data_IF_743309534090
#
_entry.id   IF_743309534090
#
_cell.length_a   1.000
_cell.length_b   1.000
_cell.length_c   1.000
_cell.angle_alpha   90.00
_cell.angle_beta   90.00
_cell.angle_gamma   90.00
#
_symmetry.space_group_name_H-M   'P 1'
#
loop_
_entity.id
_entity.type
_entity.pdbx_description
1 polymer ?
#
# COMPACT_ATOMS: atom_id res chain seq x y z
N UNK A 1 -25.23 -29.19 5.12
CA UNK A 1 -23.52 -28.83 5.25
C UNK A 1 -23.54 -27.69 5.95
N UNK A 2 -22.97 -27.54 7.40
CA UNK A 2 -23.11 -26.57 8.42
C UNK A 2 -21.88 -25.73 7.27
N UNK A 3 -21.47 -24.59 6.98
CA UNK A 3 -20.86 -23.57 6.78
C UNK A 3 -19.90 -23.12 7.80
N UNK A 4 -18.61 -24.07 8.37
CA UNK A 4 -18.23 -23.20 9.32
C UNK A 4 -17.49 -21.88 9.30
N UNK A 5 -18.17 -21.37 10.52
CA UNK A 5 -17.43 -19.79 10.43
C UNK A 5 -16.35 -19.56 10.37
N UNK A 6 -15.89 -18.36 9.62
CA UNK A 6 -14.75 -17.70 9.24
C UNK A 6 -13.65 -17.98 10.65
N UNK A 7 -12.96 -18.60 10.56
CA UNK A 7 -12.12 -18.13 11.87
C UNK A 7 -10.68 -17.05 11.89
N UNK A 8 -11.37 -16.01 12.71
CA UNK A 8 -9.95 -15.32 12.11
C UNK A 8 -8.86 -14.98 13.33
N UNK A 9 -7.47 -15.12 12.02
CA UNK A 9 -6.27 -15.20 13.01
C UNK A 9 -5.79 -13.85 13.18
N UNK A 10 -5.04 -13.36 14.11
CA UNK A 10 -3.96 -12.32 14.37
C UNK A 10 -3.05 -12.15 13.60
N UNK A 11 -2.66 -10.53 13.48
CA UNK A 11 -1.34 -10.30 12.40
C UNK A 11 -0.26 -11.06 13.13
N UNK A 12 -0.09 -11.01 14.12
CA UNK A 12 0.89 -11.78 14.56
C UNK A 12 1.05 -13.29 14.18
N UNK A 13 -0.12 -13.88 14.23
CA UNK A 13 0.10 -15.43 14.28
C UNK A 13 0.32 -15.80 12.46
N UNK A 14 -0.41 -14.95 11.96
CA UNK A 14 -0.06 -15.20 10.44
C UNK A 14 1.72 -15.09 9.77
N UNK A 15 2.04 -13.89 10.69
CA UNK A 15 3.62 -13.51 10.40
C UNK A 15 4.33 -14.54 10.76
N UNK A 16 4.32 -15.11 12.17
CA UNK A 16 5.04 -16.49 12.22
C UNK A 16 4.64 -17.70 11.87
N UNK A 17 3.75 -18.03 11.10
CA UNK A 17 3.22 -19.35 10.55
C UNK A 17 3.84 -18.62 9.03
N UNK A 18 3.78 -17.66 8.67
CA UNK A 18 4.42 -17.16 7.31
C UNK A 18 5.82 -17.07 7.34
N UNK A 19 6.24 -16.24 8.41
CA UNK A 19 8.10 -16.73 8.91
C UNK A 19 8.57 -17.68 8.29
N UNK A 20 8.00 -18.57 9.20
CA UNK A 20 8.58 -20.17 9.14
C UNK A 20 8.12 -20.78 7.77
N UNK A 21 7.09 -20.92 7.22
CA UNK A 21 7.03 -21.04 5.94
C UNK A 21 8.08 -20.90 5.07
N UNK A 22 8.48 -18.99 4.70
CA UNK A 22 9.13 -18.79 3.96
C UNK A 22 10.60 -19.01 4.34
N UNK A 23 10.96 -19.58 5.66
CA UNK A 23 12.48 -20.36 6.05
C UNK A 23 12.95 -21.09 5.31
N UNK A 24 11.44 -22.02 5.55
CA UNK A 24 11.94 -23.32 4.39
C UNK A 24 11.58 -24.04 6.09
N UNK A 25 11.51 -23.81 7.55
CA UNK A 25 11.29 -24.31 8.35
C UNK A 25 9.87 -25.66 8.45
N UNK A 26 8.92 -25.73 7.49
CA UNK A 26 7.87 -26.94 7.53
C UNK A 26 7.21 -26.28 6.60
N UNK A 27 6.71 -27.37 5.79
CA UNK A 27 6.01 -27.06 4.65
C UNK A 27 4.56 -26.77 5.03
N UNK A 28 3.59 -26.50 3.93
CA UNK A 28 2.29 -25.73 4.52
C UNK A 28 1.20 -26.66 4.81
N UNK A 29 1.89 -27.49 4.95
CA UNK A 29 0.91 -28.97 5.24
C UNK A 29 1.32 -29.27 6.72
N UNK A 30 2.20 -29.32 7.07
CA UNK A 30 2.48 -28.98 8.72
C UNK A 30 2.10 -27.85 9.72
N UNK A 31 2.62 -26.95 8.90
CA UNK A 31 1.65 -25.76 9.69
C UNK A 31 0.20 -26.00 9.69
N UNK A 32 -0.13 -25.87 8.91
CA UNK A 32 -1.70 -26.67 8.82
C UNK A 32 -1.98 -27.31 9.82
N UNK A 33 -1.42 -28.50 10.17
CA UNK A 33 -2.01 -28.97 11.19
C UNK A 33 -0.99 -28.86 12.83
N UNK A 34 0.01 -28.43 12.96
CA UNK A 34 0.35 -27.53 13.78
C UNK A 34 -0.42 -26.64 14.09
N UNK A 35 -0.98 -25.68 13.33
CA UNK A 35 -2.18 -24.72 14.09
C UNK A 35 -3.23 -24.69 13.90
N UNK A 36 -3.84 -26.02 13.29
CA UNK A 36 -5.33 -26.37 13.62
C UNK A 36 -5.53 -25.76 12.44
N UNK A 37 -4.90 -25.05 11.35
CA UNK A 37 -5.66 -24.43 9.67
C UNK A 37 -6.24 -24.85 9.06
N UNK A 38 -7.17 -24.70 8.57
CA UNK A 38 -8.71 -25.19 7.91
C UNK A 38 -8.31 -25.73 6.68
N UNK A 39 -7.06 -24.94 5.68
CA UNK A 39 -6.42 -25.28 4.81
C UNK A 39 -4.82 -25.22 4.69
N UNK A 40 -4.09 -26.13 4.07
CA UNK A 40 -2.90 -25.89 4.23
C UNK A 40 -2.78 -24.42 2.76
N UNK A 41 -3.76 -24.31 2.00
CA UNK A 41 -3.82 -23.17 0.96
C UNK A 41 -3.39 -21.91 1.85
N UNK A 42 -4.58 -21.72 3.01
CA UNK A 42 -4.09 -20.34 3.65
C UNK A 42 -2.87 -19.89 3.85
N UNK A 43 -2.05 -21.11 4.22
CA UNK A 43 -0.75 -20.95 4.53
C UNK A 43 0.24 -20.30 3.18
N UNK A 44 -0.08 -20.69 2.05
CA UNK A 44 0.51 -20.77 0.63
C UNK A 44 -0.32 -19.32 0.14
N UNK A 45 -1.10 -18.37 0.87
CA UNK A 45 -1.85 -17.09 0.70
C UNK A 45 -1.41 -16.34 1.26
N UNK A 46 -1.27 -16.63 2.51
CA UNK A 46 -0.22 -15.65 3.40
C UNK A 46 0.91 -15.51 3.20
N UNK A 47 1.94 -16.37 2.77
CA UNK A 47 2.92 -16.32 2.28
C UNK A 47 3.16 -16.04 0.96
N UNK A 48 2.50 -16.09 -0.47
CA UNK A 48 2.05 -15.52 -1.53
C UNK A 48 2.45 -14.03 -0.97
N UNK A 49 1.75 -13.30 -0.21
CA UNK A 49 1.11 -11.80 0.09
C UNK A 49 2.27 -11.70 0.89
N UNK A 50 2.86 -12.15 1.68
CA UNK A 50 4.40 -11.76 2.41
C UNK A 50 5.35 -11.48 1.69
N UNK A 51 5.52 -12.25 0.23
CA UNK A 51 6.57 -12.18 -0.62
C UNK A 51 6.27 -11.04 -1.94
N UNK A 52 5.20 -10.42 -1.67
CA UNK A 52 4.64 -9.40 -2.47
C UNK A 52 4.89 -7.95 -2.10
N UNK A 53 4.13 -7.71 -0.69
CA UNK A 53 4.22 -6.54 0.22
C UNK A 53 4.62 -6.78 1.16
N UNK A 54 5.39 -7.80 1.83
CA UNK A 54 5.98 -7.82 2.93
C UNK A 54 4.66 -8.26 4.36
N UNK A 55 5.23 -7.67 5.10
CA UNK A 55 4.69 -7.50 6.84
C UNK A 55 3.36 -7.02 6.55
N UNK A 56 3.19 -5.75 5.89
CA UNK A 56 1.86 -5.42 6.06
C UNK A 56 0.71 -5.96 5.01
N UNK A 57 0.78 -7.05 3.71
CA UNK A 57 0.26 -7.57 3.37
C UNK A 57 -0.45 -8.71 4.40
N UNK A 58 -0.19 -8.91 5.51
CA UNK A 58 -0.65 -9.72 6.67
C UNK A 58 -1.61 -9.21 7.31
N UNK A 59 -1.71 -8.02 7.39
CA UNK A 59 -2.59 -6.68 8.19
C UNK A 59 -3.91 -7.09 8.25
N UNK A 60 -4.69 -7.05 9.21
CA UNK A 60 -6.26 -6.94 9.08
C UNK A 60 -6.55 -5.80 8.08
N UNK A 61 -7.18 -5.97 7.23
CA UNK A 61 -7.98 -4.76 6.26
C UNK A 61 -9.14 -4.49 7.27
N UNK A 62 -9.60 -2.83 7.54
CA UNK A 62 -10.46 -2.64 8.05
C UNK A 62 -11.72 -3.29 7.51
N UNK A 63 -12.40 -4.32 8.31
CA UNK A 63 -13.81 -4.62 7.59
C UNK A 63 -15.05 -3.94 6.81
N UNK A 64 -15.05 -3.59 6.07
CA UNK A 64 -16.21 -2.77 5.46
C UNK A 64 -15.61 -2.43 4.28
N UNK A 65 -16.50 -1.95 3.05
CA UNK A 65 -16.04 -1.28 2.09
C UNK A 65 -15.41 -0.02 2.57
N UNK A 66 -13.74 0.57 2.33
CA UNK A 66 -13.76 2.11 3.01
C UNK A 66 -15.00 2.82 2.35
N UNK A 67 -15.08 3.53 3.70
CA UNK A 67 -16.02 4.49 3.70
C UNK A 67 -15.84 5.46 2.39
N UNK A 68 -16.03 5.71 1.19
CA UNK A 68 -15.57 6.58 0.38
C UNK A 68 -15.35 7.62 0.73
N UNK A 69 -13.99 8.02 0.81
CA UNK A 69 -13.37 9.38 1.27
C UNK A 69 -14.54 10.30 0.63
N UNK A 70 -15.61 11.35 1.63
CA UNK A 70 -15.98 12.25 1.23
C UNK A 70 -15.54 13.65 1.25
N UNK A 71 -14.48 13.31 0.19
CA UNK A 71 -13.63 14.69 0.34
C UNK A 71 -12.28 14.07 -0.55
N UNK A 72 -11.87 13.03 -1.44
CA UNK A 72 -10.64 13.24 -2.02
C UNK A 72 -10.88 13.15 -3.21
N UNK A 73 -11.91 13.35 -4.08
CA UNK A 73 -11.85 14.42 -5.70
C UNK A 73 -10.81 14.26 -6.21
N UNK A 74 -10.27 13.05 -6.93
CA UNK A 74 -9.41 13.22 -8.22
C UNK A 74 -9.45 14.13 -8.60
N UNK A 75 -10.78 14.94 -9.45
CA UNK A 75 -10.81 16.37 -9.64
C UNK A 75 -9.96 17.72 -9.01
N UNK A 76 -10.39 17.69 -7.40
CA UNK A 76 -9.85 18.78 -6.92
C UNK A 76 -7.86 18.42 -6.56
N UNK A 77 -7.49 17.66 -6.80
CA UNK A 77 -6.08 17.37 -6.68
C UNK A 77 -5.46 17.78 -7.84
N UNK A 78 -6.28 17.12 -9.33
CA UNK A 78 -5.82 17.96 -10.38
C UNK A 78 -5.86 19.11 -10.25
N UNK A 79 -7.00 19.82 -10.22
CA UNK A 79 -7.03 21.12 -9.63
C UNK A 79 -6.36 21.72 -9.23
N UNK A 80 -5.99 21.48 -8.23
CA UNK A 80 -4.73 21.94 -7.01
C UNK A 80 -3.53 22.16 -8.11
N UNK A 81 -3.10 21.07 -8.34
CA UNK A 81 -2.00 20.52 -9.14
C UNK A 81 -1.86 21.54 -10.33
N UNK A 82 -3.07 21.78 -11.19
CA UNK A 82 -2.92 22.49 -12.07
C UNK A 82 -2.98 24.23 -11.67
N UNK A 83 -3.33 24.62 -10.58
CA UNK A 83 -3.34 26.35 -10.13
C UNK A 83 -1.90 25.84 -9.60
N UNK A 84 -0.98 25.31 -9.11
CA UNK A 84 0.13 25.46 -8.33
C UNK A 84 1.32 25.34 -9.78
N UNK A 85 0.65 24.67 -10.77
CA UNK A 85 1.42 24.42 -11.85
C UNK A 85 1.79 26.21 -12.74
N UNK A 86 0.36 26.65 -12.85
CA UNK A 86 0.12 27.78 -13.48
C UNK A 86 1.33 28.79 -12.59
N UNK A 87 1.10 28.87 -11.00
CA UNK A 87 1.67 30.01 -10.49
C UNK A 87 3.08 29.56 -10.45
N UNK A 88 3.37 28.78 -10.29
CA UNK A 88 5.06 27.98 -10.67
C UNK A 88 5.16 28.87 -11.77
N UNK A 89 4.84 28.64 -12.73
CA UNK A 89 5.10 28.95 -14.05
C UNK A 89 4.84 30.39 -14.44
N UNK A 90 3.82 30.93 -13.85
CA UNK A 90 4.22 32.58 -13.51
C UNK A 90 5.43 32.91 -12.83
N UNK A 91 5.92 32.22 -11.55
CA UNK A 91 7.35 32.97 -11.41
C UNK A 91 8.41 32.33 -12.14
N UNK A 92 8.04 31.64 -12.83
CA UNK A 92 9.51 30.92 -13.94
C UNK A 92 9.31 32.11 -14.68
N UNK A 93 8.70 32.38 -15.28
CA UNK A 93 8.13 33.53 -16.54
C UNK A 93 9.24 35.28 -15.63
N UNK A 94 8.45 35.14 -14.74
CA UNK A 94 9.25 36.74 -13.70
C UNK A 94 10.80 36.51 -13.60
N UNK A 95 11.26 35.28 -12.83
CA UNK A 95 12.76 35.08 -12.77
C UNK A 95 13.37 35.77 -13.93
N UNK A 96 13.05 34.63 -15.40
CA UNK A 96 13.41 34.97 -16.72
C UNK A 96 13.46 36.08 -16.81
N UNK A 97 12.57 36.73 -16.84
CA UNK A 97 12.30 37.89 -17.35
C UNK A 97 13.36 39.33 -16.78
N UNK A 98 13.60 39.30 -15.07
CA UNK A 98 14.34 39.53 -14.38
C UNK A 98 16.16 39.24 -14.64
N UNK A 99 16.04 38.06 -15.23
CA UNK A 99 17.51 37.20 -15.38
C UNK A 99 18.06 38.21 -16.99
N UNK A 100 16.82 38.29 -18.09
CA UNK A 100 17.55 39.47 -19.18
C UNK A 100 17.90 40.60 -19.14
N UNK A 101 16.92 41.32 -18.13
CA UNK A 101 17.62 42.46 -17.89
C UNK A 101 18.91 42.95 -17.16
N UNK A 102 18.87 41.70 -16.35
CA UNK A 102 20.09 41.68 -15.76
C UNK A 102 21.47 41.70 -16.64
N UNK A 103 21.22 40.73 -17.72
CA UNK A 103 22.16 40.83 -18.52
C UNK A 103 22.12 41.77 -19.67
N UNK A 104 21.15 42.23 -20.40
CA UNK A 104 21.23 43.78 -21.11
C UNK A 104 21.95 44.85 -20.48
N UNK A 105 21.86 44.75 -18.97
CA UNK A 105 22.43 46.22 -18.52
C UNK A 105 24.05 45.81 -17.95
N UNK A 106 24.51 44.69 -18.41
CA UNK A 106 25.71 44.02 -18.39
C UNK A 106 26.86 43.97 -19.43
N UNK A 107 26.06 44.97 -20.40
CA UNK A 107 26.67 45.66 -21.80
C UNK A 107 27.07 47.06 -21.87
#
# INVERSE_FOLDING_TARGET
MAKQGRRSFTFEFKLEVVRRFVDGGASALELAREHDLASPKQVETWARLYRRDGEDALRPKPKGRPAKPAGTTGLSELERLRQENLELSAKVAYLEKLRALKEQGRD
#
